data_IF_962299762835
#
_entry.id   IF_962299762835
#
_cell.length_a   1.000
_cell.length_b   1.000
_cell.length_c   1.000
_cell.angle_alpha   90.00
_cell.angle_beta   90.00
_cell.angle_gamma   90.00
#
_symmetry.space_group_name_H-M   'P 1'
#
loop_
_entity.id
_entity.type
_entity.pdbx_description
1 polymer ?
#
# COMPACT_ATOMS: atom_id res chain seq x y z
N UNK A 1 -26.49 41.26 -4.97
CA UNK A 1 -25.21 41.65 -4.39
C UNK A 1 -25.48 40.95 -3.03
N UNK A 2 -25.68 39.65 -2.83
CA UNK A 2 -25.73 38.76 -1.36
C UNK A 2 -25.40 37.50 -1.42
N UNK A 3 -23.93 36.67 -1.56
CA UNK A 3 -23.65 35.40 -1.43
C UNK A 3 -22.53 35.28 -0.13
N UNK A 4 -23.00 35.44 0.86
CA UNK A 4 -22.11 35.12 1.80
C UNK A 4 -23.20 34.24 3.31
N UNK A 5 -22.54 33.21 3.22
CA UNK A 5 -24.09 32.72 3.91
C UNK A 5 -23.63 31.08 4.14
N UNK A 6 -22.88 30.55 5.42
CA UNK A 6 -22.93 29.67 5.83
C UNK A 6 -22.36 28.25 5.56
N UNK A 7 -20.98 27.96 4.88
CA UNK A 7 -20.68 26.41 5.31
C UNK A 7 -21.30 26.21 6.90
N UNK A 8 -21.98 25.30 6.67
CA UNK A 8 -21.99 24.64 7.80
C UNK A 8 -20.84 23.78 8.31
N UNK A 9 -20.80 23.58 9.65
CA UNK A 9 -19.45 23.15 10.62
C UNK A 9 -20.53 21.27 10.55
N UNK A 10 -20.02 20.57 9.76
CA UNK A 10 -20.63 19.03 9.59
C UNK A 10 -20.05 18.74 11.40
N UNK A 11 -20.73 18.58 12.26
CA UNK A 11 -20.51 17.82 13.66
C UNK A 11 -19.18 16.96 13.09
N UNK A 12 -18.51 17.07 13.43
CA UNK A 12 -17.50 15.62 13.53
C UNK A 12 -17.83 14.49 14.21
N UNK A 13 -17.59 13.31 13.33
CA UNK A 13 -18.80 11.81 13.57
C UNK A 13 -17.50 11.69 15.19
N UNK A 14 -18.42 11.67 16.24
CA UNK A 14 -17.59 10.69 17.35
C UNK A 14 -15.97 10.38 17.44
N UNK A 15 -14.97 10.67 17.70
CA UNK A 15 -13.51 10.19 17.42
C UNK A 15 -13.62 9.36 18.65
N UNK A 16 -13.72 7.74 17.40
CA UNK A 16 -13.32 6.43 18.29
C UNK A 16 -12.22 6.58 19.30
N UNK A 17 -12.18 6.25 20.25
CA UNK A 17 -11.13 6.60 21.30
C UNK A 17 -9.65 5.87 20.91
N UNK A 18 -8.40 7.02 20.63
CA UNK A 18 -7.63 6.38 19.62
C UNK A 18 -6.69 5.38 20.80
N UNK A 19 -6.72 4.39 20.40
CA UNK A 19 -6.05 3.39 21.21
C UNK A 19 -5.02 3.92 21.16
N UNK A 20 -4.11 3.82 22.88
CA UNK A 20 -3.42 4.01 22.84
C UNK A 20 -2.40 3.13 22.86
N UNK A 21 -1.00 2.62 21.76
CA UNK A 21 -0.33 1.94 21.89
C UNK A 21 0.93 1.81 23.03
N UNK A 22 1.72 0.80 23.30
CA UNK A 22 2.54 1.16 24.03
C UNK A 22 3.97 2.00 23.34
N UNK A 23 4.44 1.99 24.15
CA UNK A 23 5.50 3.31 24.16
C UNK A 23 6.87 2.23 23.10
N UNK A 24 7.29 2.87 22.29
CA UNK A 24 8.52 2.09 21.39
C UNK A 24 9.49 1.83 23.20
N UNK A 25 10.47 0.45 22.83
CA UNK A 25 11.29 0.38 23.25
C UNK A 25 12.74 0.85 22.82
N UNK A 26 12.56 1.20 21.62
CA UNK A 26 14.16 0.99 21.14
C UNK A 26 14.30 2.71 21.26
N UNK A 27 15.54 3.10 21.31
CA UNK A 27 16.00 4.51 21.34
C UNK A 27 15.50 4.98 19.71
N UNK A 28 14.97 6.49 19.91
CA UNK A 28 14.34 6.93 18.47
C UNK A 28 15.51 7.12 17.37
N UNK A 29 16.64 7.21 17.92
CA UNK A 29 17.57 6.92 16.56
C UNK A 29 17.84 5.89 15.92
N UNK A 30 17.74 4.53 16.61
CA UNK A 30 17.81 3.19 16.11
C UNK A 30 16.20 3.05 15.52
N UNK A 31 15.01 3.33 15.79
CA UNK A 31 14.11 4.09 14.75
C UNK A 31 14.43 3.85 13.72
N UNK A 32 14.55 5.30 13.93
CA UNK A 32 14.50 5.78 12.66
C UNK A 32 15.42 5.31 11.63
N UNK A 33 16.50 4.95 11.96
CA UNK A 33 17.80 4.41 11.14
C UNK A 33 17.25 3.23 10.74
N UNK A 34 16.30 2.16 11.22
CA UNK A 34 16.10 1.40 11.32
C UNK A 34 14.80 0.78 9.48
N UNK A 35 13.82 2.18 10.18
CA UNK A 35 12.66 2.21 9.24
C UNK A 35 13.63 3.00 8.08
N UNK A 36 14.27 3.72 7.98
CA UNK A 36 14.85 4.38 6.72
C UNK A 36 15.51 3.82 6.16
N UNK A 37 16.19 2.62 6.42
CA UNK A 37 16.92 1.65 5.41
C UNK A 37 16.16 0.17 5.01
N UNK A 38 14.66 -0.12 6.24
CA UNK A 38 13.54 -0.76 5.70
C UNK A 38 12.91 -0.26 4.51
N UNK A 39 12.73 1.12 4.37
CA UNK A 39 11.85 1.69 3.03
C UNK A 39 12.88 1.74 1.95
N UNK A 40 14.27 1.83 1.98
CA UNK A 40 15.12 1.74 0.96
C UNK A 40 15.47 0.83 0.52
N UNK A 41 14.86 -0.10 1.04
CA UNK A 41 15.52 -1.82 0.77
C UNK A 41 14.16 -2.88 0.56
N UNK A 42 12.79 -2.21 0.94
CA UNK A 42 11.57 -2.42 0.41
C UNK A 42 11.10 -1.27 -0.74
N UNK A 43 12.02 -0.45 -1.65
CA UNK A 43 11.69 -0.08 -2.37
C UNK A 43 12.23 -0.75 -4.20
N UNK A 44 11.36 -0.34 -4.96
CA UNK A 44 11.74 -0.81 -6.33
C UNK A 44 13.19 -0.82 -7.07
N UNK A 45 13.79 -2.21 -6.74
CA UNK A 45 15.32 -2.15 -7.15
C UNK A 45 15.96 -1.31 -8.24
N UNK A 46 16.63 -0.51 -8.42
CA UNK A 46 17.20 0.28 -9.58
C UNK A 46 18.89 0.68 -9.33
N UNK A 47 18.96 1.32 -10.18
CA UNK A 47 20.76 1.76 -9.73
C UNK A 47 21.40 2.43 -8.94
N UNK A 48 20.50 3.15 -8.03
CA UNK A 48 20.22 4.62 -7.12
C UNK A 48 20.56 3.13 -6.07
N UNK A 49 19.49 2.05 -5.43
CA UNK A 49 19.61 1.90 -4.85
C UNK A 49 20.73 0.71 -4.44
N UNK A 50 20.99 -0.23 -5.67
CA UNK A 50 22.41 -0.69 -5.62
C UNK A 50 23.64 0.29 -5.81
N UNK A 51 23.58 1.15 -5.74
CA UNK A 51 24.75 2.08 -5.49
C UNK A 51 24.89 2.58 -4.01
N UNK A 52 23.94 2.42 -3.44
CA UNK A 52 24.08 2.89 -1.99
C UNK A 52 24.34 1.26 -1.16
N UNK A 53 24.25 0.37 -1.60
CA UNK A 53 24.50 -0.69 -0.48
C UNK A 53 25.79 -0.72 0.22
N UNK A 54 27.19 0.05 0.34
CA UNK A 54 28.03 0.25 0.85
C UNK A 54 27.19 1.11 1.89
N UNK A 55 26.93 2.40 1.43
CA UNK A 55 26.43 2.96 2.55
C UNK A 55 25.37 2.48 3.43
N UNK A 56 24.77 1.44 3.21
CA UNK A 56 23.38 0.90 4.08
C UNK A 56 23.97 -0.18 4.12
N UNK A 57 25.24 -0.82 4.48
CA UNK A 57 25.77 -1.88 4.55
C UNK A 57 26.90 -1.09 6.24
N UNK A 58 27.40 -0.19 5.94
CA UNK A 58 27.67 1.07 7.15
C UNK A 58 27.12 1.06 8.28
N UNK A 59 25.93 1.87 7.61
CA UNK A 59 24.45 2.22 8.53
C UNK A 59 24.11 0.94 9.68
N UNK A 60 24.16 -0.32 9.00
CA UNK A 60 23.60 -1.40 9.55
C UNK A 60 24.69 -1.84 11.18
N UNK A 61 25.80 -1.17 10.66
CA UNK A 61 26.90 -1.26 11.86
C UNK A 61 26.56 -0.72 13.39
N UNK A 62 26.19 0.29 13.03
CA UNK A 62 25.22 1.21 14.28
C UNK A 62 23.94 1.00 14.97
N UNK A 63 23.62 -0.76 14.32
CA UNK A 63 21.80 -0.93 14.69
C UNK A 63 22.18 -2.07 15.80
N UNK A 64 20.56 -1.81 15.77
CA UNK A 64 20.69 -3.67 17.22
C UNK A 64 20.99 -4.56 16.50
N UNK A 65 21.43 -5.89 16.75
CA UNK A 65 21.48 -7.19 16.11
C UNK A 65 20.03 -7.83 15.33
N UNK A 66 18.81 -7.34 15.99
CA UNK A 66 17.37 -7.36 15.56
C UNK A 66 17.16 -7.38 14.13
N UNK A 67 17.77 -5.79 14.31
CA UNK A 67 17.38 -4.78 12.99
C UNK A 67 18.83 -5.63 11.79
N UNK A 68 20.28 -5.30 12.43
CA UNK A 68 21.14 -5.47 11.83
C UNK A 68 21.36 -6.78 10.88
N UNK A 69 21.26 -7.63 11.24
CA UNK A 69 21.09 -9.27 11.09
C UNK A 69 20.50 -9.50 10.31
N UNK A 70 18.94 -8.92 10.24
CA UNK A 70 18.01 -9.16 8.95
C UNK A 70 18.40 -8.22 8.05
N UNK A 71 18.67 -7.07 7.94
CA UNK A 71 18.83 -6.38 7.10
C UNK A 71 19.71 -6.81 6.07
N UNK A 72 21.12 -6.94 6.88
CA UNK A 72 22.23 -7.24 6.19
C UNK A 72 22.10 -8.38 4.95
N UNK A 73 21.07 -9.34 5.06
CA UNK A 73 20.66 -10.86 4.71
C UNK A 73 20.11 -10.35 3.17
N UNK A 74 19.14 -8.87 3.07
CA UNK A 74 18.91 -8.45 2.47
C UNK A 74 19.85 -7.49 1.09
N UNK A 75 20.74 -6.92 1.92
CA UNK A 75 21.85 -6.31 1.13
C UNK A 75 22.36 -7.47 0.96
N UNK A 76 22.91 -8.45 1.07
CA UNK A 76 23.58 -9.54 0.68
C UNK A 76 23.21 -10.13 -0.64
N UNK A 77 21.56 -10.14 -0.84
CA UNK A 77 21.09 -10.50 -1.71
C UNK A 77 20.58 -9.91 -2.61
N UNK A 78 20.71 -8.48 -2.62
CA UNK A 78 20.58 -7.28 -3.64
C UNK A 78 22.02 -7.14 -4.30
N UNK A 79 23.53 -7.43 -3.75
CA UNK A 79 24.68 -7.81 -4.13
C UNK A 79 24.86 -8.84 -4.84
N UNK A 80 23.96 -9.70 -4.75
CA UNK A 80 24.60 -11.44 -5.03
C UNK A 80 23.49 -11.60 -6.70
N UNK A 81 22.07 -11.05 -6.74
CA UNK A 81 21.21 -11.43 -7.87
C UNK A 81 21.64 -10.04 -8.78
N UNK A 82 21.84 -10.32 -10.30
CA UNK A 82 21.66 -8.98 -11.42
C UNK A 82 20.53 -8.12 -11.20
N UNK A 83 20.91 -7.02 -11.55
CA UNK A 83 19.74 -5.79 -11.39
C UNK A 83 18.24 -6.77 -12.24
N UNK A 84 18.74 -6.85 -13.49
CA UNK A 84 17.50 -7.33 -13.93
C UNK A 84 16.37 -8.56 -13.44
N UNK A 85 17.05 -9.39 -13.05
CA UNK A 85 16.57 -10.58 -12.39
C UNK A 85 15.53 -10.03 -10.77
N UNK A 86 16.77 -8.99 -10.39
CA UNK A 86 16.33 -8.24 -8.99
C UNK A 86 14.41 -7.48 -9.40
N UNK A 87 14.63 -6.83 -10.42
CA UNK A 87 13.35 -6.45 -10.86
C UNK A 87 12.39 -7.06 -11.40
N UNK A 88 12.52 -8.24 -12.11
CA UNK A 88 11.91 -9.31 -12.23
C UNK A 88 11.12 -10.01 -10.88
N UNK A 89 11.93 -10.33 -9.93
CA UNK A 89 11.52 -10.71 -8.54
C UNK A 89 10.57 -10.06 -7.85
N UNK A 90 11.18 -8.69 -7.48
CA UNK A 90 10.44 -7.71 -7.47
C UNK A 90 9.06 -7.85 -7.62
N UNK A 91 8.61 -7.49 -8.69
CA UNK A 91 7.74 -7.69 -9.48
C UNK A 91 6.50 -8.49 -9.12
N UNK A 92 7.01 -9.55 -9.18
CA UNK A 92 6.51 -11.06 -8.89
C UNK A 92 5.99 -11.03 -7.66
N UNK A 93 7.16 -10.90 -6.39
CA UNK A 93 6.28 -10.63 -5.41
C UNK A 93 5.43 -9.43 -4.74
N UNK A 94 6.10 -7.96 -5.18
CA UNK A 94 4.94 -7.54 -4.39
C UNK A 94 3.63 -7.20 -5.64
N UNK A 95 3.67 -7.33 -7.03
CA UNK A 95 2.80 -6.66 -8.05
C UNK A 95 1.99 -7.74 -8.16
N UNK A 96 2.45 -8.94 -8.38
CA UNK A 96 1.56 -9.97 -9.35
C UNK A 96 -0.09 -10.57 -8.11
N UNK A 97 0.79 -10.47 -6.43
CA UNK A 97 -0.09 -11.38 -5.62
C UNK A 97 -0.45 -10.18 -4.26
N UNK A 98 -1.79 -10.37 -4.34
CA UNK A 98 -2.29 -8.94 -3.30
C UNK A 98 -2.21 -9.28 -1.73
N UNK A 99 -0.94 -10.97 -1.05
CA UNK A 99 -0.85 -11.39 -0.46
C UNK A 99 0.77 -10.53 0.03
N UNK A 100 1.24 -10.20 -0.99
CA UNK A 100 2.73 -9.79 -0.32
C UNK A 100 2.13 -8.22 -1.15
N UNK A 101 1.59 -7.81 -0.96
CA UNK A 101 1.33 -6.18 -1.55
C UNK A 101 1.70 -5.00 -0.32
N UNK A 102 2.34 -3.89 -0.41
CA UNK A 102 2.76 -2.81 -0.01
C UNK A 102 2.07 -2.09 0.56
N UNK A 103 0.75 -2.22 0.36
CA UNK A 103 0.01 -0.91 0.92
C UNK A 103 -1.08 -1.33 2.06
N UNK A 104 -0.91 -0.97 3.08
CA UNK A 104 -0.80 -1.27 4.36
C UNK A 104 -2.88 -1.55 4.39
N UNK A 105 -3.35 -0.26 3.86
CA UNK A 105 -4.91 -0.36 4.15
C UNK A 105 -5.94 -1.50 3.22
N UNK A 106 -4.95 -2.01 2.80
CA UNK A 106 -5.44 -3.16 1.17
C UNK A 106 -5.65 -4.34 2.15
N UNK A 107 -4.98 -4.57 2.98
CA UNK A 107 -5.40 -6.19 3.70
C UNK A 107 -6.49 -5.57 5.04
N UNK A 108 -7.08 -4.58 5.44
CA UNK A 108 -8.44 -4.63 6.29
C UNK A 108 -8.98 -4.52 5.42
N UNK A 109 -8.79 -3.93 4.28
CA UNK A 109 -9.90 -2.96 3.56
C UNK A 109 -10.53 -3.79 2.35
N UNK A 110 -9.69 -4.13 1.53
CA UNK A 110 -9.82 -4.23 0.21
C UNK A 110 -9.36 -3.44 -0.69
N UNK A 111 -10.52 -3.49 -1.89
CA UNK A 111 -10.69 -2.76 -2.74
C UNK A 111 -11.87 -1.57 -2.55
N UNK A 112 -12.06 -1.44 -1.28
CA UNK A 112 -13.28 -1.06 -0.63
C UNK A 112 -13.35 0.33 -0.34
N UNK A 113 -14.65 1.27 -0.10
CA UNK A 113 -14.88 2.76 -0.02
C UNK A 113 -14.39 2.74 1.34
N UNK A 114 -13.92 1.76 2.51
CA UNK A 114 -13.40 1.88 3.53
C UNK A 114 -12.00 2.21 3.36
N UNK A 115 -11.30 1.54 2.68
CA UNK A 115 -10.12 1.82 1.58
C UNK A 115 -9.62 3.41 1.50
N UNK A 116 -10.70 4.06 0.88
CA UNK A 116 -10.63 5.20 0.62
C UNK A 116 -10.47 5.94 1.84
N UNK A 117 -11.63 6.06 2.74
CA UNK A 117 -11.03 7.31 3.76
C UNK A 117 -10.40 6.50 4.48
N UNK A 118 -9.44 5.22 5.00
CA UNK A 118 -8.23 4.96 5.38
C UNK A 118 -7.10 6.00 4.89
N UNK A 119 -7.06 5.85 3.49
CA UNK A 119 -5.91 6.48 2.63
C UNK A 119 -5.89 8.40 3.42
N UNK A 120 -7.23 8.93 2.71
CA UNK A 120 -7.28 9.98 3.23
C UNK A 120 -6.48 10.59 5.23
N UNK A 121 -7.02 9.75 6.00
CA UNK A 121 -6.81 9.85 7.06
C UNK A 121 -5.10 9.22 7.47
N UNK A 122 -4.57 8.72 6.39
CA UNK A 122 -2.97 8.91 6.18
C UNK A 122 -2.24 9.80 5.60
N UNK A 123 -2.93 11.02 4.83
CA UNK A 123 -2.56 11.78 3.89
C UNK A 123 -2.79 13.07 5.40
N UNK A 124 -4.08 12.71 6.15
CA UNK A 124 -4.28 13.65 6.96
C UNK A 124 -3.55 13.30 8.56
N UNK A 125 -2.66 12.48 8.48
CA UNK A 125 -1.86 12.45 9.71
C UNK A 125 -0.46 12.76 9.12
N UNK A 126 -0.05 12.93 7.59
CA UNK A 126 1.21 13.26 7.26
C UNK A 126 1.40 14.87 7.17
N UNK A 127 0.11 15.19 6.89
CA UNK A 127 -0.25 16.89 7.03
C UNK A 127 -0.03 17.50 8.20
N UNK A 128 -0.29 16.96 9.57
CA UNK A 128 -0.38 17.51 10.57
C UNK A 128 0.78 17.36 11.19
N UNK A 129 2.43 16.42 10.50
CA UNK A 129 3.40 16.77 10.83
C UNK A 129 4.50 17.53 9.93
N UNK A 130 3.27 18.55 8.81
CA UNK A 130 4.09 19.42 8.23
C UNK A 130 4.35 18.81 6.80
N UNK A 131 4.62 17.26 6.37
CA UNK A 131 4.69 16.93 5.28
C UNK A 131 3.40 16.39 4.52
N UNK A 132 4.30 16.56 3.09
CA UNK A 132 2.85 16.16 1.91
C UNK A 132 3.94 15.37 1.03
N UNK A 133 2.79 14.09 0.90
CA UNK A 133 3.38 13.13 -0.14
C UNK A 133 2.91 13.71 -1.47
N UNK A 134 3.76 13.27 -2.42
CA UNK A 134 3.63 13.26 -3.59
C UNK A 134 2.28 12.60 -4.11
N UNK A 135 1.56 12.58 -5.32
CA UNK A 135 1.12 11.38 -6.10
C UNK A 135 1.96 10.08 -6.73
N UNK A 136 2.75 10.36 -6.66
CA UNK A 136 3.53 8.98 -7.55
C UNK A 136 3.50 7.89 -6.52
N UNK A 137 3.64 7.65 -5.34
CA UNK A 137 2.80 6.43 -4.34
C UNK A 137 1.68 6.56 -3.32
N UNK A 138 0.86 5.55 -2.88
CA UNK A 138 -0.30 6.16 -2.06
C UNK A 138 0.67 6.14 -0.78
N UNK A 139 -0.20 6.99 0.32
CA UNK A 139 0.26 7.18 1.46
C UNK A 139 0.19 6.07 2.56
N UNK A 140 -0.33 4.92 2.30
CA UNK A 140 -0.56 3.56 2.92
C UNK A 140 0.85 2.49 2.68
N UNK A 141 1.64 2.93 1.72
CA UNK A 141 2.63 1.99 1.43
C UNK A 141 3.68 2.04 1.90
N UNK A 142 4.44 1.00 2.14
CA UNK A 142 4.38 0.91 3.51
C UNK A 142 6.30 1.71 3.20
N UNK A 143 6.65 1.37 2.18
CA UNK A 143 8.09 2.50 2.61
C UNK A 143 7.59 3.53 2.45
N UNK A 144 6.74 4.44 1.93
CA UNK A 144 6.50 5.67 2.46
C UNK A 144 6.16 6.16 3.80
N UNK A 145 5.44 5.58 4.38
CA UNK A 145 5.32 5.36 6.18
C UNK A 145 6.67 5.34 6.72
N UNK A 146 7.31 4.22 6.47
CA UNK A 146 8.38 4.24 7.01
C UNK A 146 9.51 5.61 6.62
N UNK A 147 9.74 5.98 5.49
CA UNK A 147 10.35 6.81 5.48
C UNK A 147 9.65 8.40 5.69
N UNK A 148 8.67 8.10 6.25
CA UNK A 148 7.74 9.34 6.72
C UNK A 148 8.08 9.99 8.24
N UNK A 149 8.52 8.25 8.82
CA UNK A 149 8.63 7.91 10.10
C UNK A 149 9.79 8.45 10.59
N UNK A 150 10.99 8.18 9.62
CA UNK A 150 12.30 8.58 9.81
C UNK A 150 12.66 9.83 9.67
N UNK A 151 12.19 10.65 8.71
CA UNK A 151 12.45 11.93 8.42
C UNK A 151 11.79 13.46 8.93
N UNK A 152 10.52 12.64 9.39
CA UNK A 152 9.18 13.41 10.21
C UNK A 152 9.14 12.95 11.32
N UNK A 153 7.90 12.24 11.79
CA UNK A 153 7.23 12.33 13.05
C UNK A 153 7.10 10.77 13.47
N UNK A 154 8.19 10.24 14.79
CA UNK A 154 8.14 8.88 14.96
C UNK A 154 6.62 8.91 15.61
N UNK A 155 6.28 9.41 15.84
CA UNK A 155 5.09 9.00 16.90
C UNK A 155 4.05 8.91 16.12
N UNK A 156 3.58 9.83 15.44
CA UNK A 156 2.77 9.45 14.13
C UNK A 156 2.62 8.41 13.35
N UNK A 157 3.94 8.16 13.08
CA UNK A 157 4.38 6.95 12.17
C UNK A 157 3.80 5.62 13.21
N UNK A 158 4.76 5.61 14.11
CA UNK A 158 4.45 4.61 15.49
C UNK A 158 3.20 4.08 15.58
N UNK A 159 2.07 5.51 15.56
CA UNK A 159 0.37 4.97 15.53
C UNK A 159 0.16 4.49 14.73
N UNK A 160 0.19 4.60 13.40
CA UNK A 160 -0.37 4.05 11.82
C UNK A 160 0.17 2.73 12.00
N UNK A 161 1.69 2.51 12.29
CA UNK A 161 2.08 1.00 12.19
C UNK A 161 1.63 0.63 13.04
N UNK A 162 1.14 0.64 14.08
CA UNK A 162 0.80 -0.56 15.21
C UNK A 162 -1.39 -0.04 15.00
N UNK A 163 -1.54 0.72 14.28
CA UNK A 163 -2.94 0.76 13.96
C UNK A 163 -3.46 -0.44 12.96
N UNK A 164 -2.23 -0.47 12.01
CA UNK A 164 -1.94 -1.09 10.62
C UNK A 164 -1.30 -2.73 10.78
N UNK A 165 -1.12 -3.04 12.12
CA UNK A 165 -0.25 -3.79 12.58
C UNK A 165 -0.70 -5.20 11.57
N UNK A 166 -1.83 -5.80 11.93
CA UNK A 166 -2.37 -6.71 10.70
C UNK A 166 -1.92 -6.92 9.79
N UNK A 167 -1.74 -5.62 9.21
CA UNK A 167 -0.93 -5.51 7.20
C UNK A 167 0.04 -6.08 7.32
N UNK A 168 1.65 -5.41 8.56
CA UNK A 168 2.73 -5.95 8.56
C UNK A 168 2.78 -7.23 8.75
N UNK A 169 2.03 -7.97 9.76
CA UNK A 169 2.38 -9.60 9.70
C UNK A 169 1.23 -10.31 8.82
N UNK A 170 0.49 -9.94 8.28
CA UNK A 170 0.36 -10.77 6.98
C UNK A 170 1.16 -10.10 5.73
N UNK A 171 1.70 -9.62 5.38
CA UNK A 171 2.68 -9.15 4.66
C UNK A 171 3.99 -9.89 5.11
N UNK A 172 4.75 -10.19 6.28
CA UNK A 172 5.62 -10.80 7.06
C UNK A 172 5.31 -12.31 6.07
N UNK A 173 3.86 -12.70 6.56
CA UNK A 173 3.54 -14.48 6.05
C UNK A 173 3.66 -14.67 5.02
N UNK A 174 3.16 -13.25 4.11
CA UNK A 174 2.74 -13.45 2.78
C UNK A 174 4.73 -13.96 2.15
N UNK A 175 5.36 -13.16 2.37
CA UNK A 175 7.04 -13.27 2.10
C UNK A 175 7.59 -14.28 2.70
N UNK A 176 7.33 -14.85 3.57
CA UNK A 176 8.13 -16.21 4.43
C UNK A 176 7.23 -17.67 3.52
N UNK A 177 6.34 -17.76 3.18
CA UNK A 177 4.96 -18.38 2.36
C UNK A 177 5.93 -18.55 1.38
N UNK A 178 6.74 -17.43 0.62
CA UNK A 178 7.02 -17.29 -0.79
C UNK A 178 8.55 -17.40 -0.76
N UNK A 179 9.36 -17.64 0.64
CA UNK A 179 10.36 -17.40 0.71
C UNK A 179 11.50 -16.39 -0.08
N UNK A 180 10.97 -15.19 0.29
CA UNK A 180 11.14 -13.81 -0.27
C UNK A 180 12.42 -13.50 0.42
N UNK A 181 13.47 -12.89 -0.27
CA UNK A 181 14.60 -12.36 0.30
C UNK A 181 14.05 -10.77 1.39
N UNK A 182 13.06 -10.00 1.26
CA UNK A 182 12.33 -9.36 1.65
C UNK A 182 11.98 -9.49 2.95
N UNK A 183 11.19 -10.84 3.04
CA UNK A 183 11.01 -11.20 4.13
C UNK A 183 11.82 -10.57 5.64
N UNK A 184 13.38 -10.52 5.19
CA UNK A 184 14.11 -10.17 6.51
C UNK A 184 13.79 -8.28 6.31
N UNK A 185 13.73 -7.72 5.57
CA UNK A 185 12.96 -6.18 5.93
C UNK A 185 12.05 -6.33 6.69
N UNK A 186 10.96 -6.61 6.41
CA UNK A 186 9.70 -6.89 7.61
C UNK A 186 10.12 -7.52 8.71
N UNK A 187 10.83 -8.73 9.01
CA UNK A 187 11.44 -9.12 9.86
C UNK A 187 12.15 -7.89 10.82
N UNK A 188 13.03 -7.60 10.35
CA UNK A 188 14.05 -5.86 10.73
C UNK A 188 12.51 -5.29 11.59
N UNK A 189 11.81 -4.33 10.49
CA UNK A 189 10.65 -3.48 11.02
C UNK A 189 9.40 -4.23 12.31
N UNK A 190 9.50 -5.28 12.16
CA UNK A 190 8.93 -6.29 13.35
C UNK A 190 9.28 -5.92 14.78
N UNK A 191 10.86 -6.23 14.44
CA UNK A 191 11.54 -6.37 15.75
C UNK A 191 11.68 -4.53 16.90
N UNK A 192 10.75 -3.68 15.90
CA UNK A 192 10.86 -2.22 16.36
C UNK A 192 9.60 -1.92 17.04
N UNK A 193 8.90 -3.22 16.46
CA UNK A 193 7.74 -3.14 17.10
C UNK A 193 6.99 -3.72 18.08
N UNK A 194 5.65 -3.56 19.32
CA UNK A 194 5.22 -3.91 20.36
C UNK A 194 4.52 -5.74 19.96
N UNK A 195 5.50 -6.38 20.94
CA UNK A 195 4.48 -7.58 21.06
C UNK A 195 2.66 -7.51 20.39
N UNK A 196 2.28 -8.08 19.27
CA UNK A 196 0.73 -8.19 19.25
C UNK A 196 -0.28 -7.89 20.68
N UNK A 197 -0.91 -6.96 20.76
CA UNK A 197 -1.88 -7.68 21.67
C UNK A 197 -2.82 -8.04 20.98
N UNK A 198 -3.93 -8.54 21.97
CA UNK A 198 -5.25 -9.67 21.69
C UNK A 198 -5.94 -9.44 20.82
N UNK A 199 -6.49 -7.51 20.73
CA UNK A 199 -7.19 -7.20 19.20
C UNK A 199 -6.23 -7.04 18.06
N UNK A 200 -4.75 -7.15 18.05
CA UNK A 200 -3.95 -7.04 17.26
C UNK A 200 -4.02 -8.92 16.33
N UNK A 201 -3.93 -9.39 17.11
CA UNK A 201 -3.81 -11.20 16.99
C UNK A 201 -4.99 -11.70 16.47
N UNK A 202 -6.40 -11.31 17.42
CA UNK A 202 -7.53 -11.78 16.44
C UNK A 202 -7.49 -11.12 15.43
N UNK A 203 -7.53 -10.04 14.78
CA UNK A 203 -7.40 -9.39 13.14
C UNK A 203 -6.36 -9.52 12.38
N UNK A 204 -5.22 -10.33 13.09
CA UNK A 204 -4.31 -11.64 12.05
C UNK A 204 -4.86 -12.61 12.00
N UNK A 205 -5.19 -13.57 12.93
CA UNK A 205 -6.27 -14.50 12.49
C UNK A 205 -7.25 -14.52 11.86
N UNK A 206 -8.19 -13.28 11.67
CA UNK A 206 -9.55 -13.45 11.08
C UNK A 206 -9.25 -13.32 9.31
N UNK A 207 -7.97 -12.37 9.26
CA UNK A 207 -7.16 -11.57 8.17
C UNK A 207 -6.65 -13.28 7.57
N UNK A 208 -6.04 -14.16 8.12
CA UNK A 208 -5.32 -15.23 7.63
C UNK A 208 -6.76 -16.25 7.38
N UNK A 209 -7.49 -16.15 7.77
CA UNK A 209 -8.67 -16.74 6.94
C UNK A 209 -9.85 -16.95 6.37
N UNK A 210 -10.15 -15.51 6.14
CA UNK A 210 -10.80 -14.97 5.83
C UNK A 210 -10.54 -14.41 4.26
N UNK A 211 -9.09 -13.52 4.25
CA UNK A 211 -8.35 -12.65 3.16
C UNK A 211 -9.13 -11.43 3.64
N UNK A 212 -8.35 -10.60 3.07
CA UNK A 212 -9.50 -8.83 2.87
C UNK A 212 -10.75 -8.95 2.69
N UNK A 213 -11.27 -8.00 2.86
CA UNK A 213 -12.88 -7.95 2.33
C UNK A 213 -13.20 -7.73 1.18
N UNK A 214 -12.88 -8.70 0.16
CA UNK A 214 -13.39 -8.47 -1.50
C UNK A 214 -14.78 -7.52 -1.25
N UNK A 215 -15.03 -6.25 -1.86
CA UNK A 215 -16.00 -5.48 -2.37
C UNK A 215 -16.74 -6.76 -2.82
N UNK A 216 -18.12 -7.33 -2.87
CA UNK A 216 -18.84 -7.44 -4.09
C UNK A 216 -19.06 -6.39 -5.08
N UNK A 217 -17.68 -6.44 -5.84
CA UNK A 217 -18.52 -5.76 -7.04
C UNK A 217 -19.30 -6.28 -7.60
N UNK A 218 -20.55 -5.37 -7.38
CA UNK A 218 -21.94 -5.47 -8.10
C UNK A 218 -21.89 -6.42 -9.71
N UNK A 219 -21.72 -7.22 -9.42
CA UNK A 219 -22.10 -8.09 -11.03
C UNK A 219 -23.49 -8.56 -11.56
N UNK A 220 -24.18 -7.64 -10.42
CA UNK A 220 -25.86 -7.46 -10.67
C UNK A 220 -26.13 -5.71 -11.08
N UNK A 221 -25.39 -5.05 -11.64
CA UNK A 221 -26.04 -3.89 -12.47
C UNK A 221 -25.32 -4.19 -13.59
N UNK A 222 -24.93 -4.73 -14.28
CA UNK A 222 -24.77 -4.88 -15.67
C UNK A 222 -25.16 -5.92 -16.91
N UNK A 223 -26.13 -6.66 -16.04
CA UNK A 223 -27.66 -7.10 -16.91
C UNK A 223 -28.59 -6.57 -16.98
N UNK A 224 -28.25 -5.08 -18.28
CA UNK A 224 -29.00 -4.31 -18.70
C UNK A 224 -29.49 -5.37 -19.97
N UNK A 225 -30.74 -5.93 -19.41
CA UNK A 225 -32.02 -6.35 -20.59
C UNK A 225 -31.59 -5.57 -21.63
N UNK A 226 -31.36 -6.36 -22.82
CA UNK A 226 -31.42 -6.20 -24.33
C UNK A 226 -32.98 -5.34 -24.38
N UNK A 227 -34.05 -5.47 -23.77
CA UNK A 227 -35.25 -4.82 -24.05
C UNK A 227 -35.42 -3.70 -24.16
N UNK A 228 -34.47 -2.64 -23.20
CA UNK A 228 -34.47 -1.63 -22.74
C UNK A 228 -33.54 -0.64 -23.32
N UNK A 229 -33.30 -1.17 -24.86
CA UNK A 229 -32.35 -0.10 -25.55
C UNK A 229 -33.62 0.43 -26.64
N UNK A 230 -33.83 1.62 -26.61
CA UNK A 230 -35.14 2.08 -27.41
C UNK A 230 -33.56 2.82 -28.75
N UNK A 231 -33.77 1.73 -29.44
CA UNK A 231 -33.21 1.81 -30.87
C UNK A 231 -34.63 3.29 -31.28
N UNK A 232 -33.25 4.78 -31.78
CA UNK A 232 -34.10 5.65 -32.59
C UNK A 232 -34.11 5.23 -33.96
N UNK A 233 -35.07 4.24 -34.51
CA UNK A 233 -35.28 4.21 -35.73
C UNK A 233 -36.38 5.37 -36.53
N UNK A 234 -35.73 6.09 -37.09
CA UNK A 234 -36.83 6.81 -38.12
C UNK A 234 -36.51 8.23 -38.36
N UNK A 235 -35.73 7.97 -40.13
CA UNK A 235 -36.28 8.95 -40.80
C UNK A 235 -34.97 9.52 -41.70
N UNK A 236 -34.74 8.74 -42.97
CA UNK A 236 -34.61 9.41 -44.12
C UNK A 236 -35.35 8.37 -45.18
N UNK A 237 -36.29 8.60 -45.82
CA UNK A 237 -36.86 7.97 -46.95
C UNK A 237 -36.37 8.81 -48.05
N UNK A 238 -36.64 8.19 -48.72
CA UNK A 238 -37.35 8.81 -50.43
C UNK A 238 -35.46 9.14 -51.27
N UNK A 239 -35.25 8.56 -52.06
CA UNK A 239 -35.99 7.95 -53.24
C UNK A 239 -35.40 7.77 -54.56
N UNK A 240 -35.59 6.94 -55.49
CA UNK A 240 -35.50 6.70 -57.04
C UNK A 240 -34.41 6.39 -57.76
N UNK A 241 -34.07 4.72 -58.43
CA UNK A 241 -33.93 4.78 -59.62
C UNK A 241 -32.87 4.44 -59.93
N UNK A 242 -32.17 3.80 -60.49
CA UNK A 242 -32.08 3.38 -62.10
C UNK A 242 -31.30 1.71 -61.86
N UNK A 243 -31.67 0.87 -62.62
CA UNK A 243 -31.47 -0.46 -63.05
C UNK A 243 -30.94 -0.19 -64.52
N UNK A 244 -30.10 -0.41 -65.04
CA UNK A 244 -29.20 -1.08 -66.12
C UNK A 244 -28.38 -2.11 -66.27
N UNK A 245 -28.58 -3.14 -67.07
CA UNK A 245 -27.72 -4.55 -67.11
C UNK A 245 -26.59 -3.93 -68.29
N UNK A 246 -25.81 -4.97 -68.15
CA UNK A 246 -24.87 -5.06 -69.24
C UNK A 246 -23.45 -5.77 -69.00
N UNK A 247 -23.45 -7.47 -69.36
CA UNK A 247 -22.71 -8.21 -70.05
C UNK A 247 -21.40 -7.78 -70.05
N UNK A 248 -20.07 -9.18 -70.14
CA UNK A 248 -19.23 -9.49 -70.82
C UNK A 248 -17.99 -9.02 -71.18
N UNK A 249 -17.01 -9.17 -69.98
CA UNK A 249 -15.81 -10.28 -71.47
C UNK A 249 -14.99 -10.63 -70.29
#
# INVERSE_FOLDING_TARGET
MEWLGRLRQQPEPPRAPSRRHPAPTWREDDLRATWQLVSLLLSYPDDRLLGLLDDIDEALAGLPPEASGPLGRVVAHLRSVPLAALRSDYVDTFDTTRKCALHLTYYAHGDTRKRGIALVQFKQAYRRAGLEIGDDELPDHLSVLLEFGATGDVGIAWKLLNDHRAGVELLQLGLETRRSAWADAVTALRATLPPLDGTQAEAVARLVAEGPPNEDVGLDAYSLDPRLNPHPDDDLSLSDHFDVQGATR
#
